data_IF_379245745573
#
_entry.id   IF_379245745573
#
_cell.length_a   1.000
_cell.length_b   1.000
_cell.length_c   1.000
_cell.angle_alpha   90.00
_cell.angle_beta   90.00
_cell.angle_gamma   90.00
#
_symmetry.space_group_name_H-M   'P 1'
#
loop_
_entity.id
_entity.type
_entity.pdbx_description
1 polymer ?
#
# COMPACT_ATOMS: atom_id res chain seq x y z
N UNK A 1 16.60 27.65 -8.03
CA UNK A 1 16.40 27.43 -6.94
C UNK A 1 16.04 26.01 -7.12
N UNK A 2 17.05 24.89 -6.71
CA UNK A 2 16.45 23.26 -6.07
C UNK A 2 15.42 22.97 -5.02
N UNK A 3 14.45 22.47 -5.96
CA UNK A 3 13.58 22.64 -4.99
C UNK A 3 13.78 21.39 -4.19
N UNK A 4 14.03 22.05 -2.91
CA UNK A 4 13.89 20.65 -1.77
C UNK A 4 13.18 19.40 -1.69
N UNK A 5 12.18 19.62 -1.47
CA UNK A 5 10.41 19.25 -1.81
C UNK A 5 10.53 17.83 -2.33
N UNK A 6 11.14 17.82 -3.39
CA UNK A 6 11.16 16.16 -4.30
C UNK A 6 11.70 15.64 -3.63
N UNK A 7 13.38 16.01 -2.65
CA UNK A 7 14.58 15.20 -1.91
C UNK A 7 14.15 14.92 -0.78
N UNK A 8 13.03 16.14 -0.08
CA UNK A 8 12.50 15.26 1.56
C UNK A 8 11.04 14.54 1.22
N UNK A 9 10.43 14.25 0.07
CA UNK A 9 9.47 13.70 -0.36
C UNK A 9 9.90 12.07 -0.73
N UNK A 10 11.15 12.36 -0.87
CA UNK A 10 11.59 11.09 -1.45
C UNK A 10 12.13 10.22 -0.07
N UNK A 11 13.24 11.43 0.91
CA UNK A 11 13.48 10.79 1.92
C UNK A 11 12.52 10.64 2.74
N UNK A 12 11.40 11.01 3.36
CA UNK A 12 10.22 10.20 3.92
C UNK A 12 9.39 9.02 3.55
N UNK A 13 9.40 8.68 2.09
CA UNK A 13 9.23 7.85 1.54
C UNK A 13 10.28 6.42 2.07
N UNK A 14 11.69 6.43 1.22
CA UNK A 14 12.59 5.43 1.45
C UNK A 14 12.55 4.96 3.43
N UNK A 15 13.10 6.18 4.22
CA UNK A 15 12.69 6.05 5.59
C UNK A 15 11.35 5.44 6.01
N UNK A 16 10.49 5.97 5.71
CA UNK A 16 9.15 4.90 6.53
C UNK A 16 9.13 3.89 5.74
N UNK A 17 9.34 3.32 4.47
CA UNK A 17 9.40 1.94 3.94
C UNK A 17 10.28 1.10 5.23
N UNK A 18 11.73 1.67 5.38
CA UNK A 18 12.82 0.89 6.57
C UNK A 18 11.62 0.83 7.85
N UNK A 19 11.28 1.67 8.35
CA UNK A 19 10.79 1.89 9.01
C UNK A 19 9.68 0.94 9.62
N UNK A 20 8.61 0.56 8.54
CA UNK A 20 7.38 -0.12 8.20
C UNK A 20 7.84 -1.41 8.30
N UNK A 21 8.90 -1.81 8.03
CA UNK A 21 9.71 -3.45 7.77
C UNK A 21 9.90 -3.68 9.08
N UNK A 22 10.70 -3.10 10.02
CA UNK A 22 10.87 -3.34 11.52
C UNK A 22 9.65 -3.34 12.36
N UNK A 23 8.88 -2.96 11.97
CA UNK A 23 7.16 -2.55 12.72
C UNK A 23 6.62 -4.03 12.61
N UNK A 24 6.80 -3.77 11.35
CA UNK A 24 6.05 -5.39 11.03
C UNK A 24 6.84 -6.51 11.40
N UNK A 25 7.94 -6.84 11.92
CA UNK A 25 8.95 -7.77 12.27
C UNK A 25 8.58 -7.82 13.58
N UNK A 26 8.40 -6.17 14.23
CA UNK A 26 7.78 -6.26 15.94
C UNK A 26 6.67 -6.82 15.79
N UNK A 27 5.66 -6.84 14.97
CA UNK A 27 4.16 -7.26 15.55
C UNK A 27 4.12 -8.78 14.98
N UNK A 28 5.31 -9.24 14.57
CA UNK A 28 5.19 -11.04 14.47
C UNK A 28 4.85 -11.30 12.53
N UNK A 29 4.58 -9.76 11.61
CA UNK A 29 4.87 -10.26 10.20
C UNK A 29 6.51 -9.92 9.60
N UNK A 30 7.14 -10.74 10.39
CA UNK A 30 8.83 -10.17 9.61
C UNK A 30 8.57 -11.09 8.28
N UNK A 31 7.67 -11.66 7.81
CA UNK A 31 7.84 -12.34 6.60
C UNK A 31 7.14 -11.42 5.19
N UNK A 32 6.13 -10.35 5.74
CA UNK A 32 5.86 -9.89 4.94
C UNK A 32 6.76 -8.12 4.77
N UNK A 33 6.42 -8.16 2.98
CA UNK A 33 7.53 -7.00 2.43
C UNK A 33 6.70 -5.77 2.60
N UNK A 34 6.60 -4.45 2.91
CA UNK A 34 6.21 -3.29 2.94
C UNK A 34 5.30 -3.16 1.96
N UNK A 35 5.21 -3.69 0.54
CA UNK A 35 3.91 -3.94 -0.35
C UNK A 35 3.35 -4.67 -0.33
N UNK A 36 3.87 -5.95 0.52
CA UNK A 36 2.74 -6.94 0.53
C UNK A 36 1.79 -6.41 1.80
N UNK A 37 2.36 -5.52 2.82
CA UNK A 37 1.79 -5.16 4.01
C UNK A 37 0.95 -4.14 3.61
N UNK A 38 1.41 -3.52 2.02
CA UNK A 38 0.05 -2.34 1.65
C UNK A 38 -1.16 -3.05 0.88
N UNK A 39 -0.90 -4.08 0.25
CA UNK A 39 -1.83 -4.77 -0.16
C UNK A 39 -2.93 -5.55 0.66
N UNK A 40 -2.32 -5.94 2.07
CA UNK A 40 -2.97 -6.24 3.02
C UNK A 40 -3.75 -5.55 3.60
N UNK A 41 -3.82 -4.67 3.63
CA UNK A 41 -4.38 -3.17 4.21
C UNK A 41 -5.05 -2.82 3.28
N UNK A 42 -5.26 -2.53 1.95
CA UNK A 42 -6.17 -2.57 0.63
C UNK A 42 -7.12 -3.50 0.60
N UNK A 43 -7.15 -4.63 1.25
CA UNK A 43 -7.86 -5.86 1.06
C UNK A 43 -8.76 -5.78 2.60
N UNK A 44 -7.73 -5.42 3.75
CA UNK A 44 -9.04 -4.86 4.94
C UNK A 44 -10.00 -4.08 4.65
N UNK A 45 -9.44 -2.80 3.73
CA UNK A 45 -10.51 -1.60 3.41
C UNK A 45 -11.88 -2.25 2.54
N UNK A 46 -11.57 -3.00 1.66
CA UNK A 46 -12.18 -3.89 0.26
C UNK A 46 -11.70 -5.43 -0.10
N UNK A 47 -12.38 -6.27 0.66
CA UNK A 47 -11.94 -7.66 -0.07
C UNK A 47 -12.40 -7.83 -1.22
N UNK A 48 -12.07 -8.94 -2.08
CA UNK A 48 -12.11 -9.66 -3.19
C UNK A 48 -12.87 -8.28 -4.28
N UNK A 49 -11.68 -7.90 -4.70
CA UNK A 49 -11.33 -6.91 -5.60
C UNK A 49 -10.47 -7.57 -6.85
N UNK A 50 -10.78 -6.61 -7.56
CA UNK A 50 -10.03 -7.30 -9.09
C UNK A 50 -8.55 -6.90 -8.95
N UNK A 51 -7.39 -7.47 -9.47
CA UNK A 51 -6.03 -6.70 -9.36
C UNK A 51 -5.72 -5.25 -9.99
N UNK A 52 -6.78 -4.65 -10.72
CA UNK A 52 -6.28 -3.70 -11.22
C UNK A 52 -7.06 -2.42 -10.24
N UNK A 53 -8.21 -2.61 -9.63
CA UNK A 53 -8.54 -2.71 -8.50
C UNK A 53 -7.14 -1.68 -7.24
N UNK A 54 -6.90 -2.95 -7.00
CA UNK A 54 -5.86 -3.22 -5.80
C UNK A 54 -4.77 -2.00 -6.15
N UNK A 55 -4.56 -2.42 -7.72
CA UNK A 55 -3.14 -1.70 -8.37
C UNK A 55 -3.67 0.07 -8.16
N UNK A 56 -4.60 0.47 -8.40
CA UNK A 56 -4.61 1.60 -8.29
C UNK A 56 -4.92 2.19 -6.71
N UNK A 57 -5.49 1.24 -5.80
CA UNK A 57 -5.63 1.93 -4.36
C UNK A 57 -4.05 1.85 -3.41
N UNK A 58 -3.32 0.85 -4.30
CA UNK A 58 -2.05 0.85 -3.53
C UNK A 58 -0.79 1.43 -4.67
N UNK A 59 -1.24 2.26 -5.38
CA UNK A 59 -0.25 2.74 -6.50
C UNK A 59 0.88 1.72 -6.66
N UNK A 60 0.79 0.91 -6.60
CA UNK A 60 2.25 -0.29 -6.95
C UNK A 60 2.11 -0.91 -8.34
N UNK A 61 3.22 -0.45 -9.02
CA UNK A 61 3.29 -0.69 -10.89
C UNK A 61 2.79 -3.26 -10.47
N UNK A 62 2.70 -2.96 -11.81
CA UNK A 62 2.04 -4.13 -12.19
C UNK A 62 2.89 -4.95 -12.15
N UNK A 63 4.54 -5.05 -12.24
CA UNK A 63 5.34 -6.25 -11.65
C UNK A 63 5.44 -6.70 -9.93
N UNK A 64 5.62 -5.37 -9.18
CA UNK A 64 5.59 -5.52 -7.94
C UNK A 64 4.36 -6.19 -7.43
N UNK A 65 3.54 -5.47 -7.58
CA UNK A 65 2.06 -6.09 -7.39
C UNK A 65 1.70 -7.93 -7.79
N UNK A 66 2.42 -7.78 -8.95
CA UNK A 66 2.05 -9.56 -9.45
C UNK A 66 3.18 -10.37 -8.57
N UNK A 67 4.54 -9.56 -8.61
CA UNK A 67 5.15 -10.68 -7.56
C UNK A 67 4.90 -10.62 -6.11
N UNK A 68 4.36 -10.01 -5.34
CA UNK A 68 3.89 -9.68 -4.15
C UNK A 68 2.83 -10.91 -4.48
N UNK A 69 1.90 -10.62 -5.27
CA UNK A 69 0.50 -11.47 -5.46
C UNK A 69 1.05 -12.79 -4.98
N UNK A 70 2.18 -13.37 -6.03
CA UNK A 70 2.34 -14.76 -6.07
C UNK A 70 3.26 -15.34 -5.02
N UNK A 71 3.60 -14.72 -4.27
CA UNK A 71 4.11 -14.77 -3.18
C UNK A 71 3.48 -14.89 -1.94
N UNK A 72 2.10 -13.80 -1.74
CA UNK A 72 1.27 -14.05 -0.93
C UNK A 72 0.16 -15.04 -0.78
N UNK A 73 0.07 -15.51 -2.15
CA UNK A 73 -0.20 -16.77 -2.38
C UNK A 73 0.18 -18.15 -2.15
N UNK A 74 1.72 -18.26 -2.09
CA UNK A 74 2.58 -19.21 -1.14
C UNK A 74 2.17 -19.19 0.03
N UNK A 75 2.52 -18.16 0.36
CA UNK A 75 2.22 -18.19 1.71
C UNK A 75 1.01 -18.19 2.91
N UNK A 76 -0.46 -18.70 1.68
CA UNK A 76 -1.30 -18.83 1.72
C UNK A 76 -2.17 -17.73 2.70
N UNK A 77 -2.06 -16.23 2.19
CA UNK A 77 -2.37 -15.12 2.66
C UNK A 77 -3.67 -14.54 1.51
N UNK A 78 -3.82 -14.59 0.49
CA UNK A 78 -4.32 -14.29 -0.77
C UNK A 78 -4.74 -15.35 -1.39
N UNK A 79 -5.88 -15.22 -1.87
CA UNK A 79 -6.24 -16.43 -3.16
C UNK A 79 -6.51 -15.66 -4.43
N UNK A 80 -5.99 -15.68 -5.42
CA UNK A 80 -6.79 -14.88 -6.78
C UNK A 80 -7.55 -15.93 -7.85
N UNK A 81 -8.62 -15.75 -8.20
CA UNK A 81 -9.31 -16.10 -9.14
C UNK A 81 -10.05 -15.64 -10.26
N UNK A 82 -10.45 -15.90 -11.34
CA UNK A 82 -10.85 -15.21 -12.62
C UNK A 82 -12.75 -14.87 -12.16
N UNK A 83 -12.91 -13.76 -12.61
CA UNK A 83 -14.34 -13.17 -12.26
C UNK A 83 -15.43 -13.85 -12.70
N UNK A 84 -16.36 -14.07 -12.09
CA UNK A 84 -17.89 -14.93 -12.69
C UNK A 84 -18.21 -14.54 -13.80
N UNK A 85 -18.26 -13.64 -13.96
CA UNK A 85 -19.14 -12.68 -15.17
C UNK A 85 -17.79 -12.32 -16.45
N UNK A 86 -16.74 -12.22 -16.08
CA UNK A 86 -15.35 -12.03 -17.02
C UNK A 86 -14.09 -12.46 -16.85
N UNK A 87 -14.15 -14.02 -17.25
CA UNK A 87 -12.88 -14.37 -16.66
C UNK A 87 -11.19 -13.78 -17.23
N UNK A 88 -11.45 -13.07 -17.94
CA UNK A 88 -10.42 -12.19 -18.09
C UNK A 88 -9.98 -10.87 -17.35
N UNK A 89 -11.05 -10.49 -15.98
CA UNK A 89 -10.54 -10.03 -15.00
C UNK A 89 -10.73 -10.81 -13.93
N UNK A 90 -8.96 -10.67 -13.27
CA UNK A 90 -8.42 -11.57 -12.18
C UNK A 90 -9.03 -10.42 -10.62
N UNK A 91 -9.58 -11.28 -9.89
CA UNK A 91 -9.88 -11.24 -8.84
C UNK A 91 -8.93 -11.64 -7.49
N UNK A 92 -8.69 -10.64 -6.30
CA UNK A 92 -8.04 -11.19 -5.35
C UNK A 92 -8.95 -10.99 -4.41
N UNK A 93 -8.43 -11.98 -2.93
CA UNK A 93 -9.50 -11.97 -2.03
C UNK A 93 -8.68 -12.72 -0.50
N UNK A 94 -9.10 -12.47 0.48
CA UNK A 94 -8.03 -12.80 1.65
C UNK A 94 -8.77 -14.10 1.64
N UNK A 95 -7.37 -15.05 2.29
CA UNK A 95 -7.85 -16.33 2.69
C UNK A 95 -8.13 -16.23 4.40
N UNK A 96 -8.98 -17.07 5.13
CA UNK A 96 -8.62 -17.01 6.31
C UNK A 96 -7.17 -16.78 7.44
N UNK A 97 -5.96 -17.39 6.71
CA UNK A 97 -5.13 -16.64 7.48
C UNK A 97 -4.79 -15.26 7.46
N UNK A 98 -4.90 -14.71 5.74
CA UNK A 98 -4.89 -13.48 5.69
C UNK A 98 -5.87 -12.43 6.37
N UNK A 99 -6.78 -12.73 6.84
CA UNK A 99 -8.04 -12.40 7.82
C UNK A 99 -7.40 -12.24 8.87
N UNK A 100 -6.90 -13.02 9.87
CA UNK A 100 -6.20 -13.60 10.90
C UNK A 100 -5.23 -12.32 11.35
N UNK A 101 -4.41 -11.56 10.08
CA UNK A 101 -3.05 -11.04 10.57
C UNK A 101 -3.89 -9.36 10.37
N UNK A 102 -5.07 -9.18 10.27
CA UNK A 102 -5.34 -7.59 10.37
C UNK A 102 -4.96 -6.91 11.93
N UNK A 103 -5.14 -7.48 12.96
CA UNK A 103 -4.88 -6.74 13.56
C UNK A 103 -3.92 -6.18 13.80
N UNK A 104 -2.52 -7.36 13.95
CA UNK A 104 -0.83 -7.11 13.77
C UNK A 104 -0.90 -6.20 12.83
N UNK A 105 -1.64 -6.10 11.56
CA UNK A 105 -0.63 -4.99 10.44
C UNK A 105 -1.26 -3.67 10.72
N UNK A 106 -3.06 -3.66 11.37
CA UNK A 106 -3.41 -2.55 12.50
C UNK A 106 -2.34 -2.24 12.79
N UNK A 107 -2.28 -2.43 14.01
CA UNK A 107 -1.05 -1.84 15.04
C UNK A 107 0.45 -1.80 14.38
N UNK A 108 1.21 -2.00 13.75
CA UNK A 108 2.17 -1.63 12.98
C UNK A 108 1.96 -0.14 12.54
N UNK A 109 0.75 -0.51 11.46
CA UNK A 109 0.72 0.86 10.84
C UNK A 109 0.17 1.85 11.86
N UNK A 110 -0.64 1.83 12.55
CA UNK A 110 -0.77 2.59 13.71
C UNK A 110 0.48 3.12 14.23
N UNK A 111 1.31 2.59 15.51
CA UNK A 111 2.41 3.04 15.56
C UNK A 111 3.12 3.74 14.24
N UNK A 112 3.68 2.99 13.00
CA UNK A 112 4.27 4.49 11.85
C UNK A 112 3.66 5.44 11.81
N UNK A 113 1.96 5.29 12.19
CA UNK A 113 1.65 6.79 11.98
C UNK A 113 1.63 7.80 13.03
N UNK A 114 1.86 7.54 14.13
CA UNK A 114 2.16 8.17 15.67
C UNK A 114 3.55 8.49 15.64
N UNK A 115 4.38 7.67 14.89
CA UNK A 115 5.73 8.38 14.69
C UNK A 115 5.67 9.85 13.24
N UNK A 116 5.41 9.13 12.34
CA UNK A 116 5.20 10.16 11.61
C UNK A 116 4.40 11.51 11.52
N UNK A 117 3.72 11.17 12.11
CA UNK A 117 2.91 12.76 12.57
C UNK A 117 3.54 13.21 14.14
N UNK A 118 4.23 13.08 14.89
CA UNK A 118 4.56 13.28 15.86
C UNK A 118 4.83 14.81 15.84
N UNK A 119 4.21 15.29 16.81
CA UNK A 119 4.34 17.11 16.79
C UNK A 119 3.67 17.75 15.32
N UNK A 120 3.06 17.03 14.69
CA UNK A 120 2.14 17.47 13.54
C UNK A 120 0.48 17.58 14.34
N UNK A 121 0.04 18.82 14.19
CA UNK A 121 -1.47 19.41 14.46
C UNK A 121 -2.04 18.79 13.36
N UNK A 122 -3.61 18.45 13.99
CA UNK A 122 -4.21 17.86 12.96
C UNK A 122 -4.77 18.99 11.80
N UNK A 123 -4.84 20.13 12.25
CA UNK A 123 -4.79 20.86 11.12
C UNK A 123 -3.73 20.68 9.96
N UNK A 124 -2.37 21.11 10.06
CA UNK A 124 -1.20 20.65 9.09
C UNK A 124 -1.06 19.55 8.54
N UNK A 125 -1.61 18.39 9.15
CA UNK A 125 -1.91 17.05 8.95
C UNK A 125 -3.22 17.04 7.44
N UNK A 126 -4.29 17.84 7.60
CA UNK A 126 -5.23 18.07 6.78
C UNK A 126 -4.51 19.06 5.25
N UNK A 127 -3.91 20.25 5.88
CA UNK A 127 -3.38 20.97 4.44
C UNK A 127 -2.70 19.88 3.99
N UNK A 128 -1.77 18.85 4.53
CA UNK A 128 -0.08 18.04 4.39
C UNK A 128 -1.16 17.25 3.25
N UNK A 129 -2.44 16.19 3.80
CA UNK A 129 -2.65 15.57 2.95
C UNK A 129 -3.72 15.84 1.34
N UNK A 130 -4.42 17.54 1.72
CA UNK A 130 -4.92 17.70 0.13
C UNK A 130 -3.68 18.55 -0.37
N UNK A 131 -2.36 18.73 -0.01
CA UNK A 131 -1.18 19.17 -0.95
C UNK A 131 -0.94 17.49 -2.02
N UNK A 132 -0.88 16.87 -0.91
CA UNK A 132 -0.27 15.16 -0.83
C UNK A 132 -1.02 14.78 -2.20
N UNK A 133 -2.43 14.79 -2.29
CA UNK A 133 -3.32 14.01 -3.00
C UNK A 133 -3.33 14.71 -4.61
N UNK A 134 -3.19 16.48 -4.15
CA UNK A 134 -2.67 17.17 -5.32
C UNK A 134 -1.67 16.90 -6.18
N UNK A 135 -0.36 16.35 -5.75
CA UNK A 135 0.92 16.05 -6.13
C UNK A 135 0.62 15.19 -6.65
N UNK A 136 -0.36 13.84 -6.29
CA UNK A 136 -0.67 12.47 -6.58
C UNK A 136 -1.16 12.89 -7.60
N UNK A 137 -2.53 13.42 -8.17
CA UNK A 137 -2.94 13.45 -9.34
C UNK A 137 -2.36 14.09 -10.09
N UNK A 138 -1.33 15.28 -10.08
CA UNK A 138 -0.40 15.72 -11.07
C UNK A 138 0.36 14.56 -11.51
N UNK A 139 1.22 13.35 -11.09
CA UNK A 139 1.68 12.96 -11.59
C UNK A 139 1.35 11.92 -12.37
N UNK A 140 0.35 11.63 -11.67
CA UNK A 140 -0.81 10.16 -12.12
C UNK A 140 -1.22 10.39 -13.22
N UNK A 141 -1.94 11.48 -13.39
CA UNK A 141 -2.25 12.44 -15.33
C UNK A 141 -0.85 12.30 -16.20
N UNK A 142 -0.01 12.22 -15.61
CA UNK A 142 1.17 12.79 -16.48
C UNK A 142 1.67 11.40 -16.75
N UNK A 143 1.62 10.27 -16.17
CA UNK A 143 2.31 9.16 -15.81
C UNK A 143 0.83 8.55 -17.06
N UNK A 144 -0.02 8.49 -17.14
CA UNK A 144 -1.29 8.17 -18.10
C UNK A 144 -1.35 8.66 -19.52
N UNK A 145 -0.88 10.17 -19.58
CA UNK A 145 -0.54 10.77 -20.74
C UNK A 145 0.98 10.11 -21.38
N UNK A 146 1.55 9.47 -20.71
CA UNK A 146 2.92 9.30 -21.36
C UNK A 146 2.85 7.94 -21.93
N UNK A 147 1.42 7.28 -21.89
CA UNK A 147 1.35 5.89 -22.23
C UNK A 147 0.82 5.75 -23.32
N UNK A 148 0.35 6.73 -23.77
CA UNK A 148 -0.75 7.26 -25.69
C UNK A 148 0.14 7.27 -25.89
#
# INVERSE_FOLDING_TARGET
MQDKSLFALSGVYHIKERLLTRLLRRHGLGRLSPAQGRILMALYEQDDISVRKLSEMTSLDKSTLSLSLTRMEQFGLVERSGDEKDRRVMRVKLTRSGRSHRQACHEATQELTDILYCGVTNEERGVFLRVLNQLFENVSEQERSAID
#
